data_IF_619649333252
#
_entry.id   IF_619649333252
#
_cell.length_a   1.000
_cell.length_b   1.000
_cell.length_c   1.000
_cell.angle_alpha   90.00
_cell.angle_beta   90.00
_cell.angle_gamma   90.00
#
_symmetry.space_group_name_H-M   'P 1'
#
loop_
_entity.id
_entity.type
_entity.pdbx_description
1 polymer ?
#
# COMPACT_ATOMS: atom_id res chain seq x y z
N UNK A 1 -12.71 1.68 -10.79
CA UNK A 1 -11.86 2.79 -10.52
C UNK A 1 -10.30 2.06 -10.00
N UNK A 2 -9.00 2.16 -10.89
CA UNK A 2 -7.45 1.27 -10.87
C UNK A 2 -7.07 1.91 -9.73
N UNK A 3 -6.28 0.62 -8.71
CA UNK A 3 -5.68 1.49 -7.85
C UNK A 3 -4.39 1.88 -8.12
N UNK A 4 -4.25 3.04 -7.42
CA UNK A 4 -2.90 3.69 -7.59
C UNK A 4 -1.42 3.31 -6.82
N UNK A 5 -0.47 3.07 -7.43
CA UNK A 5 0.72 2.39 -7.41
C UNK A 5 1.97 2.97 -7.82
N UNK A 6 2.83 2.65 -6.23
CA UNK A 6 4.21 3.27 -6.39
C UNK A 6 4.64 2.75 -7.32
N UNK A 7 5.61 2.62 -7.96
CA UNK A 7 6.75 1.71 -9.06
C UNK A 7 8.02 2.19 -8.68
N UNK A 8 8.81 1.55 -7.98
CA UNK A 8 10.55 1.96 -7.50
C UNK A 8 11.02 0.96 -8.43
N UNK A 9 11.69 1.47 -9.53
CA UNK A 9 12.59 0.96 -10.04
C UNK A 9 14.55 1.42 -9.99
N UNK A 10 15.07 0.63 -9.92
CA UNK A 10 16.37 0.72 -9.47
C UNK A 10 17.18 1.17 -10.76
N UNK A 11 18.03 2.39 -10.64
CA UNK A 11 18.86 3.17 -11.28
C UNK A 11 20.37 3.00 -11.22
N UNK A 12 20.37 2.32 -10.15
CA UNK A 12 22.45 1.42 -9.73
C UNK A 12 22.63 2.62 -8.54
N UNK A 13 23.36 2.28 -7.46
CA UNK A 13 23.65 2.61 -6.20
C UNK A 13 23.34 2.35 -5.63
N UNK A 14 22.21 1.73 -5.03
CA UNK A 14 21.01 1.36 -4.20
C UNK A 14 19.82 2.75 -4.30
N UNK A 15 19.78 2.98 -5.78
CA UNK A 15 18.73 4.14 -6.27
C UNK A 15 17.85 3.78 -7.04
N UNK A 16 16.34 4.58 -7.34
CA UNK A 16 15.08 4.18 -7.50
C UNK A 16 14.64 5.10 -7.85
N UNK A 17 14.21 4.95 -8.95
CA UNK A 17 13.28 5.81 -10.21
C UNK A 17 11.86 5.61 -9.50
N UNK A 18 11.14 6.27 -9.45
CA UNK A 18 9.81 6.17 -8.73
C UNK A 18 8.52 6.80 -9.89
N UNK A 19 7.79 6.08 -10.29
CA UNK A 19 6.64 6.05 -11.59
C UNK A 19 5.47 5.74 -10.57
N UNK A 20 4.39 6.57 -10.84
CA UNK A 20 3.19 6.66 -10.10
C UNK A 20 2.59 5.70 -11.44
N UNK A 21 1.35 4.42 -11.46
CA UNK A 21 0.62 3.52 -12.12
C UNK A 21 -0.63 3.67 -12.09
N UNK A 22 -1.65 3.47 -13.09
CA UNK A 22 -2.82 3.14 -12.75
C UNK A 22 -3.11 1.54 -12.63
N UNK A 23 -2.60 0.80 -12.04
CA UNK A 23 -2.96 -0.73 -12.37
C UNK A 23 -3.89 -1.18 -11.37
N UNK A 24 -4.88 -1.94 -11.55
CA UNK A 24 -5.42 -2.74 -10.88
C UNK A 24 -4.00 -3.32 -9.90
N UNK A 25 -4.18 -2.81 -8.51
CA UNK A 25 -2.95 -3.15 -7.60
C UNK A 25 -3.20 -4.47 -7.38
N UNK A 26 -3.91 -5.60 -7.51
CA UNK A 26 -3.76 -6.54 -7.06
C UNK A 26 -3.96 -7.82 -8.56
N UNK A 27 -4.14 -6.40 -9.63
CA UNK A 27 -3.72 -7.73 -11.45
C UNK A 27 -1.94 -8.01 -11.08
N UNK A 28 -1.53 -7.32 -10.45
CA UNK A 28 0.31 -7.45 -10.49
C UNK A 28 0.22 -8.70 -9.90
N UNK A 29 -0.35 -9.31 -8.70
CA UNK A 29 -0.33 -10.55 -8.30
C UNK A 29 -1.25 -11.74 -8.80
N UNK A 30 -2.17 -11.38 -10.12
CA UNK A 30 -2.79 -12.21 -10.88
C UNK A 30 -1.85 -13.82 -11.64
N UNK A 31 -2.44 -14.89 -11.55
CA UNK A 31 -1.49 -15.59 -12.49
C UNK A 31 -1.67 -15.10 -13.75
N UNK A 32 -0.63 -14.79 -14.80
CA UNK A 32 -0.69 -14.67 -16.20
C UNK A 32 -1.20 -16.00 -16.48
N UNK A 33 -2.16 -16.15 -17.33
CA UNK A 33 -3.06 -17.20 -17.55
C UNK A 33 -2.44 -17.29 -18.61
N UNK A 34 -1.63 -18.26 -19.35
CA UNK A 34 -1.15 -19.03 -20.26
C UNK A 34 0.30 -18.24 -21.46
N UNK A 35 1.34 -18.89 -20.55
CA UNK A 35 2.33 -19.39 -21.24
C UNK A 35 2.87 -20.85 -20.92
N UNK A 36 3.21 -21.39 -21.89
CA UNK A 36 3.34 -22.68 -21.59
C UNK A 36 5.10 -23.15 -21.26
N UNK A 37 4.78 -23.76 -20.00
CA UNK A 37 5.88 -24.43 -19.81
C UNK A 37 7.40 -24.01 -20.13
N UNK A 38 7.97 -22.95 -19.48
CA UNK A 38 9.22 -23.21 -19.15
C UNK A 38 9.95 -23.12 -17.58
N UNK A 39 10.60 -24.38 -17.15
CA UNK A 39 11.26 -24.72 -16.00
C UNK A 39 11.84 -23.46 -15.21
N UNK A 40 11.68 -21.83 -15.49
CA UNK A 40 11.98 -21.01 -14.84
C UNK A 40 10.97 -20.43 -14.34
N UNK A 41 10.04 -21.00 -14.14
CA UNK A 41 8.72 -20.65 -13.65
C UNK A 41 8.38 -19.98 -12.03
N UNK A 42 9.36 -19.54 -11.56
CA UNK A 42 10.34 -19.40 -10.06
C UNK A 42 9.93 -17.94 -9.89
N UNK A 43 10.80 -17.22 -10.82
CA UNK A 43 11.25 -15.69 -11.08
C UNK A 43 11.03 -15.68 -11.97
N UNK A 44 9.79 -14.51 -12.51
CA UNK A 44 9.55 -13.33 -13.76
C UNK A 44 9.50 -12.31 -13.12
N UNK A 45 10.38 -11.18 -13.91
CA UNK A 45 10.23 -9.60 -13.61
C UNK A 45 8.69 -9.11 -13.77
N UNK A 46 8.46 -8.32 -12.62
CA UNK A 46 7.16 -7.77 -12.74
C UNK A 46 7.73 -6.56 -13.98
N UNK A 47 6.68 -6.92 -15.51
CA UNK A 47 7.04 -6.13 -16.25
C UNK A 47 7.51 -4.46 -16.39
N UNK A 48 8.10 -4.07 -17.52
CA UNK A 48 8.62 -3.13 -17.73
C UNK A 48 7.50 -1.94 -17.01
N UNK A 49 7.71 -0.56 -16.54
CA UNK A 49 6.91 0.12 -16.77
C UNK A 49 5.99 0.60 -18.17
N UNK A 50 4.28 0.73 -18.16
CA UNK A 50 4.35 1.00 -19.81
C UNK A 50 4.52 2.66 -19.67
N UNK A 51 4.14 3.29 -20.80
CA UNK A 51 4.32 4.18 -21.40
C UNK A 51 3.85 5.15 -21.13
N UNK A 52 2.00 4.99 -20.25
CA UNK A 52 1.39 6.04 -19.66
C UNK A 52 1.96 6.12 -17.89
N UNK A 53 3.30 5.74 -18.10
CA UNK A 53 3.46 5.81 -16.05
C UNK A 53 4.17 7.19 -15.94
N UNK A 54 3.35 7.85 -15.07
CA UNK A 54 3.95 9.60 -14.72
C UNK A 54 5.63 9.08 -13.76
N UNK A 55 6.76 9.55 -13.92
CA UNK A 55 8.08 9.65 -13.05
C UNK A 55 7.56 11.12 -12.25
N UNK A 56 7.37 10.21 -10.94
CA UNK A 56 6.60 11.28 -9.72
C UNK A 56 8.12 11.60 -9.21
N UNK A 57 9.62 11.05 -9.01
CA UNK A 57 11.09 11.58 -8.46
C UNK A 57 11.91 10.56 -9.28
N UNK A 58 12.93 11.09 -9.42
CA UNK A 58 14.51 10.63 -9.44
C UNK A 58 15.22 10.29 -9.00
N UNK A 59 15.68 9.13 -8.97
CA UNK A 59 17.20 8.73 -8.08
C UNK A 59 17.31 8.99 -6.33
N UNK A 60 15.90 8.17 -6.26
CA UNK A 60 15.76 8.16 -4.28
C UNK A 60 16.23 6.95 -3.97
N UNK A 61 17.06 7.30 -2.89
CA UNK A 61 17.28 5.97 -2.07
C UNK A 61 16.03 5.29 -1.73
N UNK A 62 16.01 4.29 -0.90
CA UNK A 62 14.93 4.02 -0.23
C UNK A 62 14.00 4.68 0.89
N UNK A 63 15.02 5.56 1.73
CA UNK A 63 13.81 6.40 2.32
C UNK A 63 13.02 7.61 1.46
N UNK A 64 13.54 7.86 0.28
CA UNK A 64 13.37 9.07 -0.57
C UNK A 64 12.05 8.20 -1.68
N UNK A 65 12.10 6.78 -1.51
CA UNK A 65 11.04 6.09 -2.05
C UNK A 65 9.73 6.14 -1.47
N UNK A 66 9.65 5.75 0.32
CA UNK A 66 8.83 5.54 1.08
C UNK A 66 7.95 7.21 0.74
N UNK A 67 9.39 8.26 1.13
CA UNK A 67 8.45 9.38 0.89
C UNK A 67 7.70 10.18 0.32
N UNK A 68 7.51 9.10 -1.85
CA UNK A 68 7.08 9.42 -2.82
C UNK A 68 5.75 8.69 -2.87
N UNK A 69 5.48 8.30 -1.58
CA UNK A 69 4.02 7.75 -1.52
C UNK A 69 3.11 8.76 -1.06
N UNK A 70 2.09 8.85 -2.17
CA UNK A 70 0.91 9.98 -2.03
C UNK A 70 -0.29 9.18 -1.16
N UNK A 71 -0.72 9.83 -0.35
CA UNK A 71 -1.91 9.19 0.34
C UNK A 71 -3.05 8.47 -0.54
N UNK A 72 -3.07 8.43 -1.91
CA UNK A 72 -4.17 7.72 -2.72
C UNK A 72 -3.33 6.52 -3.28
N UNK A 73 -2.00 6.12 -2.75
CA UNK A 73 -1.37 5.09 -3.39
C UNK A 73 -1.73 4.00 -2.37
N UNK A 74 -2.09 2.68 -3.05
CA UNK A 74 -2.38 1.42 -2.22
C UNK A 74 -1.24 0.28 -1.94
N UNK A 75 -0.41 0.14 -3.47
CA UNK A 75 0.80 -0.32 -3.17
C UNK A 75 1.92 0.23 -3.35
N UNK A 76 2.96 -0.26 -3.05
CA UNK A 76 4.36 -0.29 -3.29
C UNK A 76 4.56 -1.21 -3.97
N UNK A 77 5.21 -1.04 -5.31
CA UNK A 77 6.31 -1.96 -6.16
C UNK A 77 7.71 -2.06 -5.90
N UNK A 78 8.36 -2.53 -5.46
CA UNK A 78 9.77 -2.41 -5.78
C UNK A 78 10.60 -3.94 -7.32
N UNK A 79 10.65 -3.20 -7.88
CA UNK A 79 11.45 -3.92 -9.08
C UNK A 79 12.15 -5.00 -8.51
N UNK A 80 11.59 -6.27 -8.93
CA UNK A 80 12.65 -7.40 -8.43
C UNK A 80 13.02 -7.70 -6.91
N UNK A 81 12.08 -7.10 -6.24
CA UNK A 81 12.11 -7.41 -4.93
C UNK A 81 11.01 -7.87 -4.21
N UNK A 82 9.73 -7.22 -5.09
CA UNK A 82 8.42 -7.58 -4.59
C UNK A 82 6.88 -6.40 -4.64
N UNK A 83 6.28 -6.26 -3.70
CA UNK A 83 5.17 -5.41 -3.36
C UNK A 83 4.83 -5.40 -2.09
N UNK A 84 4.39 -4.47 -1.58
CA UNK A 84 3.91 -4.21 -0.54
C UNK A 84 2.79 -3.36 -0.65
N UNK A 85 1.54 -4.15 0.29
CA UNK A 85 0.02 -3.10 0.02
C UNK A 85 0.23 -1.93 1.22
N UNK A 86 -0.20 -0.86 0.76
CA UNK A 86 -0.11 0.31 1.49
C UNK A 86 -0.67 0.56 2.62
N UNK A 87 -0.57 -0.11 3.89
CA UNK A 87 -1.95 -0.14 4.42
C UNK A 87 -1.90 1.07 5.30
N UNK A 88 -3.22 2.11 5.30
CA UNK A 88 -2.84 3.70 6.06
C UNK A 88 -4.36 2.76 7.31
N UNK A 89 -3.71 3.58 8.39
CA UNK A 89 -3.99 3.36 9.36
C UNK A 89 -4.73 4.26 10.51
N UNK A 90 -5.44 5.30 9.87
CA UNK A 90 -6.13 6.05 9.81
C UNK A 90 -7.43 5.63 9.83
N UNK A 91 -8.25 6.15 10.60
CA UNK A 91 -10.35 5.87 11.37
C UNK A 91 -10.61 7.19 10.63
N UNK A 92 -10.99 7.05 9.22
CA UNK A 92 -12.00 7.63 8.74
C UNK A 92 -13.60 7.89 9.69
N UNK A 93 -13.52 9.34 9.61
CA UNK A 93 -14.82 10.12 10.03
C UNK A 93 -15.69 11.01 9.36
N UNK A 94 -17.04 10.77 9.69
CA UNK A 94 -17.51 12.09 9.08
C UNK A 94 -16.86 13.50 9.19
N UNK A 95 -16.15 13.73 10.13
CA UNK A 95 -15.32 14.89 10.29
C UNK A 95 -14.54 15.43 9.25
N UNK A 96 -13.96 14.12 8.85
CA UNK A 96 -13.04 14.11 8.12
C UNK A 96 -13.48 14.46 6.47
N UNK A 97 -14.85 14.42 6.20
CA UNK A 97 -15.39 14.51 4.93
C UNK A 97 -15.66 15.99 4.79
N UNK A 98 -15.72 16.72 6.17
CA UNK A 98 -16.25 17.92 5.77
C UNK A 98 -14.62 19.02 6.14
N UNK A 99 -13.88 18.58 6.53
CA UNK A 99 -12.54 19.24 6.21
C UNK A 99 -11.73 19.01 4.94
N UNK A 100 -11.16 19.52 3.83
CA UNK A 100 -10.32 19.43 2.87
C UNK A 100 -9.02 18.60 3.50
N UNK A 101 -8.68 17.41 2.44
CA UNK A 101 -7.57 16.31 3.17
C UNK A 101 -6.55 17.45 3.41
N UNK A 102 -6.64 17.89 4.71
CA UNK A 102 -5.44 18.92 5.33
C UNK A 102 -4.38 17.72 5.98
N UNK A 103 -3.53 17.69 5.53
CA UNK A 103 -1.63 16.99 5.52
C UNK A 103 -1.73 16.36 7.42
N UNK A 104 -2.74 15.44 7.70
CA UNK A 104 -2.99 14.64 8.25
C UNK A 104 -2.26 13.64 7.99
N UNK A 105 -0.90 14.01 8.30
CA UNK A 105 0.81 12.26 8.58
C UNK A 105 -0.39 11.01 8.70
N UNK A 106 -0.43 10.97 7.96
CA UNK A 106 -1.85 9.33 7.82
C UNK A 106 -0.44 7.90 8.25
N UNK A 107 -0.53 7.89 9.59
CA UNK A 107 -0.23 6.69 9.62
C UNK A 107 -0.49 5.29 9.49
N UNK A 108 0.77 4.94 8.31
CA UNK A 108 0.60 4.17 7.08
C UNK A 108 1.63 2.75 7.72
N UNK A 109 1.65 1.69 7.74
CA UNK A 109 2.58 0.51 7.49
C UNK A 109 2.33 -0.12 5.76
N UNK A 110 3.82 -1.15 5.65
CA UNK A 110 3.52 -1.51 4.39
C UNK A 110 3.55 -3.38 4.88
N UNK A 111 3.10 -4.07 4.13
CA UNK A 111 2.94 -5.34 4.62
C UNK A 111 3.06 -5.90 3.26
N UNK A 112 4.54 -6.56 3.41
CA UNK A 112 4.82 -7.68 2.21
C UNK A 112 3.85 -8.50 1.67
N UNK A 113 3.21 -8.78 0.28
CA UNK A 113 2.66 -9.36 -0.08
C UNK A 113 2.88 -10.65 -0.94
N UNK A 114 2.60 -11.73 -0.68
CA UNK A 114 3.32 -13.20 -2.21
C UNK A 114 1.96 -13.06 -3.20
N UNK A 115 0.58 -12.73 -2.59
CA UNK A 115 -0.22 -13.05 -4.11
C UNK A 115 -1.73 -12.30 -3.67
N UNK A 116 -2.33 -11.98 -4.61
CA UNK A 116 -3.71 -11.56 -4.62
C UNK A 116 -4.64 -11.70 -3.55
N UNK A 117 -5.10 -12.73 -3.69
CA UNK A 117 -6.28 -13.27 -2.44
C UNK A 117 -5.57 -12.75 -0.93
N UNK A 118 -4.21 -12.88 -0.70
CA UNK A 118 -3.61 -12.26 0.95
C UNK A 118 -4.07 -11.43 0.90
N UNK A 119 -3.43 -10.43 -0.48
CA UNK A 119 -3.64 -9.21 -0.48
C UNK A 119 -5.23 -8.77 -0.49
N UNK A 120 -5.90 -9.06 -0.88
CA UNK A 120 -7.51 -8.39 -1.39
C UNK A 120 -7.86 -9.11 0.17
N UNK A 121 -7.92 -10.14 0.87
CA UNK A 121 -8.28 -10.36 1.79
C UNK A 121 -7.77 -8.91 3.45
N UNK A 122 -6.52 -8.75 3.14
CA UNK A 122 -6.26 -7.79 4.37
C UNK A 122 -6.33 -6.71 3.83
N UNK A 123 -6.72 -6.03 2.46
CA UNK A 123 -7.23 -4.70 2.41
C UNK A 123 -9.27 -5.01 2.84
N UNK A 124 -9.65 -5.83 2.47
CA UNK A 124 -10.71 -5.52 3.15
C UNK A 124 -10.90 -5.91 4.45
N UNK A 125 -10.34 -6.93 5.52
CA UNK A 125 -10.40 -6.64 6.11
C UNK A 125 -10.30 -5.44 7.15
N UNK A 126 -9.17 -4.90 6.69
CA UNK A 126 -8.55 -3.70 6.98
C UNK A 126 -9.23 -2.32 6.74
N UNK A 127 -10.08 -2.26 5.92
CA UNK A 127 -11.53 -1.79 5.17
C UNK A 127 -12.36 -1.66 6.09
N UNK A 128 -12.85 -2.93 6.08
CA UNK A 128 -14.13 -3.25 7.07
C UNK A 128 -13.67 -2.38 8.85
N UNK A 129 -12.65 -3.09 9.27
CA UNK A 129 -12.14 -2.61 10.78
C UNK A 129 -12.26 -0.90 10.82
N UNK A 130 -11.66 -0.50 9.67
CA UNK A 130 -11.58 1.02 9.60
C UNK A 130 -13.11 1.59 9.90
N UNK A 131 -13.79 1.47 8.41
CA UNK A 131 -15.42 1.88 8.79
C UNK A 131 -15.99 1.80 9.97
N UNK A 132 -16.15 0.02 10.44
CA UNK A 132 -17.06 0.16 11.91
C UNK A 132 -15.69 0.84 13.04
N UNK A 133 -15.03 1.24 12.94
CA UNK A 133 -14.47 2.14 14.32
C UNK A 133 -14.56 3.25 14.20
N UNK A 134 -14.93 4.00 12.56
CA UNK A 134 -15.31 5.43 12.08
C UNK A 134 -16.66 5.68 12.55
N UNK A 135 -17.43 4.44 12.44
CA UNK A 135 -18.84 4.83 12.95
C UNK A 135 -18.93 4.74 14.47
N UNK A 136 -17.89 4.40 15.08
CA UNK A 136 -18.11 4.02 16.75
C UNK A 136 -17.60 5.17 16.96
N UNK A 137 -16.91 6.20 16.29
CA UNK A 137 -15.72 7.24 16.98
C UNK A 137 -17.05 8.10 16.42
N UNK A 138 -17.58 8.36 15.70
CA UNK A 138 -18.81 9.71 15.20
C UNK A 138 -20.02 9.47 16.24
N UNK A 139 -20.21 8.00 16.71
CA UNK A 139 -21.03 8.26 17.54
C UNK A 139 -21.15 7.96 18.92
N UNK A 140 -19.31 8.60 19.25
CA UNK A 140 -18.73 9.30 20.44
C UNK A 140 -18.48 7.40 21.40
N UNK A 141 -18.80 6.49 20.67
CA UNK A 141 -18.32 5.14 21.60
C UNK A 141 -16.76 4.95 21.73
N UNK A 142 -16.29 5.81 21.40
CA UNK A 142 -14.86 5.31 21.04
C UNK A 142 -13.89 6.40 21.18
N UNK A 143 -13.23 6.69 21.76
CA UNK A 143 -11.77 7.86 21.38
C UNK A 143 -11.11 7.45 20.16
N UNK A 144 -11.16 8.60 19.07
CA UNK A 144 -10.40 8.39 17.66
C UNK A 144 -9.40 7.55 18.03
N UNK A 145 -8.08 8.32 19.06
CA UNK A 145 -6.54 8.03 19.16
C UNK A 145 -7.04 6.05 20.00
N UNK A 146 -7.86 5.44 20.01
CA UNK A 146 -7.81 4.53 20.61
C UNK A 146 -8.23 3.05 19.48
N UNK A 147 -9.28 4.16 18.64
CA UNK A 147 -9.95 3.81 17.81
C UNK A 147 -8.48 3.19 16.17
N UNK A 148 -7.97 4.07 16.42
CA UNK A 148 -5.87 4.23 15.52
C UNK A 148 -5.23 2.94 16.09
N UNK A 149 -5.04 3.03 17.65
CA UNK A 149 -4.11 2.46 18.09
C UNK A 149 -4.69 0.84 18.15
N UNK A 150 -6.19 0.91 18.06
CA UNK A 150 -7.19 -0.75 18.17
C UNK A 150 -6.50 -1.35 15.89
N UNK A 151 -6.46 -0.34 15.39
CA UNK A 151 -6.05 -0.92 14.18
C UNK A 151 -4.56 -0.97 13.49
N UNK A 152 -4.38 -0.59 14.54
CA UNK A 152 -2.22 -0.74 14.33
C UNK A 152 -2.13 -2.19 15.49
N UNK A 153 -2.79 -2.60 16.43
CA UNK A 153 -2.76 -3.96 16.94
C UNK A 153 -3.45 -5.05 15.86
N UNK A 154 -5.11 -4.51 14.99
CA UNK A 154 -5.68 -5.46 14.34
C UNK A 154 -4.60 -5.88 13.25
N UNK A 155 -4.23 -4.72 12.56
CA UNK A 155 -2.76 -5.20 11.32
C UNK A 155 -1.71 -6.14 12.28
N UNK A 156 -1.26 -5.64 13.26
CA UNK A 156 0.27 -6.60 13.83
C UNK A 156 -0.14 -7.92 13.88
N UNK A 157 -1.88 -8.35 14.33
CA UNK A 157 -1.96 -9.77 14.76
C UNK A 157 -2.67 -10.54 13.57
N UNK A 158 -2.45 -9.86 12.20
CA UNK A 158 -3.56 -10.10 10.74
C UNK A 158 -2.86 -11.02 10.38
N UNK A 159 -3.72 -12.72 10.49
CA UNK A 159 -2.33 -14.12 9.66
C UNK A 159 -2.14 -13.27 8.41
N UNK A 160 -2.63 -12.98 7.75
CA UNK A 160 -1.35 -12.28 6.52
C UNK A 160 -0.80 -10.73 6.49
N UNK A 161 -0.49 -10.68 7.30
CA UNK A 161 0.35 -9.34 8.13
C UNK A 161 1.51 -9.90 9.00
N UNK A 162 2.55 -10.58 8.07
CA UNK A 162 3.57 -10.97 9.23
C UNK A 162 4.74 -10.25 9.29
N UNK A 163 5.02 -9.64 7.83
CA UNK A 163 6.45 -8.54 8.29
C UNK A 163 6.30 -7.10 7.99
N UNK A 164 5.13 -7.01 9.03
CA UNK A 164 4.52 -4.92 8.70
C UNK A 164 6.30 -4.42 9.43
N UNK A 165 6.09 -3.62 8.11
CA UNK A 165 6.95 -2.49 7.85
C UNK A 165 6.29 -1.08 8.77
N UNK A 166 6.05 -0.39 9.75
CA UNK A 166 5.60 0.92 10.09
C UNK A 166 6.27 1.44 9.83
N UNK A 167 5.62 2.65 8.87
CA UNK A 167 6.37 4.11 8.66
C UNK A 167 6.16 4.86 9.49
N UNK A 168 6.56 5.99 10.07
CA UNK A 168 6.62 7.36 10.96
C UNK A 168 5.08 7.99 10.41
N UNK A 169 4.27 8.71 11.09
CA UNK A 169 3.73 9.69 10.28
C UNK A 169 4.66 10.63 9.55
N UNK A 170 4.25 11.13 7.81
CA UNK A 170 5.00 11.90 7.48
C UNK A 170 5.21 13.05 8.05
N UNK A 171 6.04 14.05 8.11
CA UNK A 171 6.06 15.15 8.35
C UNK A 171 5.32 16.34 7.88
#
# INVERSE_FOLDING_TARGET
MGHRALHAVPTGDGRYDCYRTQWDGLAVFAPSDGAPDSPDAGRRPIVDPPDDDRLVAESRDAAGVLSALDPGDEALFVHGEGACLVCRLTVPTLADEADPPGDRAAATALVPVTDAPRARRLDADLRTAREVLGDAVDAGLVPRPMAERYVRAFLARHPDAREVVWLPPGD
#
